data_IF_743631520848
#
_entry.id   IF_743631520848
#
_cell.length_a   1.000
_cell.length_b   1.000
_cell.length_c   1.000
_cell.angle_alpha   90.00
_cell.angle_beta   90.00
_cell.angle_gamma   90.00
#
_symmetry.space_group_name_H-M   'P 1'
#
loop_
_entity.id
_entity.type
_entity.pdbx_description
1 polymer ?
#
# COMPACT_ATOMS: atom_id res chain seq x y z
N UNK A 1 38.35 35.75 -51.19
CA UNK A 1 39.03 35.30 -50.40
C UNK A 1 38.07 35.30 -49.05
N UNK A 2 37.12 34.04 -48.92
CA UNK A 2 36.13 34.03 -48.32
C UNK A 2 36.50 33.32 -46.40
N UNK A 3 36.70 34.04 -45.96
CA UNK A 3 37.02 32.87 -44.38
C UNK A 3 35.94 32.74 -43.87
N UNK A 4 35.82 31.20 -43.97
CA UNK A 4 35.17 30.22 -43.57
C UNK A 4 35.29 30.17 -41.97
N UNK A 5 34.97 30.70 -40.73
CA UNK A 5 34.58 30.59 -39.58
C UNK A 5 33.50 29.62 -39.09
N UNK A 6 34.20 27.83 -38.91
CA UNK A 6 33.81 27.31 -38.78
C UNK A 6 33.31 27.66 -37.00
N UNK A 7 32.48 28.13 -36.40
CA UNK A 7 32.18 28.33 -35.51
C UNK A 7 31.12 26.86 -34.36
N UNK A 8 32.08 25.91 -34.59
CA UNK A 8 32.51 24.45 -33.90
C UNK A 8 31.92 25.25 -32.33
N UNK A 9 29.91 25.24 -31.73
CA UNK A 9 29.40 25.39 -31.18
C UNK A 9 30.22 24.06 -29.91
N UNK A 10 30.92 24.10 -28.87
CA UNK A 10 31.63 23.37 -28.03
C UNK A 10 30.30 22.46 -27.48
N UNK A 11 30.20 21.26 -27.61
CA UNK A 11 28.94 20.28 -27.36
C UNK A 11 29.35 20.52 -25.62
N UNK A 12 28.66 21.28 -24.72
CA UNK A 12 28.60 21.34 -23.52
C UNK A 12 28.55 19.88 -22.60
N UNK A 13 28.14 18.97 -23.30
CA UNK A 13 27.98 17.26 -23.10
C UNK A 13 29.64 16.87 -23.10
N UNK A 14 30.35 17.61 -23.96
CA UNK A 14 31.81 16.88 -23.50
C UNK A 14 33.01 17.05 -22.91
N UNK A 15 32.62 18.04 -21.45
CA UNK A 15 33.03 18.49 -20.74
C UNK A 15 33.07 18.10 -19.62
N UNK A 16 32.37 17.23 -19.06
CA UNK A 16 32.70 16.23 -17.98
C UNK A 16 33.38 15.33 -18.15
N UNK A 17 34.10 14.71 -17.08
CA UNK A 17 34.55 13.09 -17.64
C UNK A 17 33.30 12.27 -17.09
N UNK A 18 33.33 11.10 -17.47
CA UNK A 18 32.36 9.73 -17.37
C UNK A 18 31.74 9.66 -16.03
N UNK A 19 33.07 9.71 -15.12
CA UNK A 19 33.38 9.17 -13.51
C UNK A 19 32.28 10.93 -13.12
N UNK A 20 32.70 11.95 -13.16
CA UNK A 20 31.88 13.15 -12.87
C UNK A 20 30.51 12.85 -12.84
N UNK A 21 29.73 12.53 -14.48
CA UNK A 21 28.23 11.91 -14.68
C UNK A 21 28.06 11.14 -14.52
N UNK A 22 28.49 10.23 -13.59
CA UNK A 22 28.17 9.09 -12.92
C UNK A 22 28.13 9.84 -11.29
N UNK A 23 28.79 9.74 -10.87
CA UNK A 23 28.84 10.64 -9.69
C UNK A 23 27.46 11.67 -9.25
N UNK A 24 27.33 12.38 -10.15
CA UNK A 24 26.11 13.59 -10.41
C UNK A 24 24.92 12.62 -10.49
N UNK A 25 24.83 11.67 -11.32
CA UNK A 25 23.72 10.77 -11.47
C UNK A 25 23.05 9.90 -10.23
N UNK A 26 24.38 9.27 -9.76
CA UNK A 26 23.87 8.68 -8.06
C UNK A 26 23.91 9.67 -7.15
N UNK A 27 23.21 10.87 -7.53
CA UNK A 27 22.74 11.49 -6.28
C UNK A 27 21.23 12.24 -7.04
N UNK A 28 20.98 11.85 -8.01
CA UNK A 28 19.92 12.07 -8.69
C UNK A 28 18.52 10.66 -8.71
N UNK A 29 17.36 10.77 -9.02
CA UNK A 29 16.66 9.83 -8.59
C UNK A 29 16.37 8.77 -10.15
N UNK A 30 16.16 7.44 -10.29
CA UNK A 30 16.08 6.76 -10.72
C UNK A 30 15.50 6.93 -11.92
N UNK A 31 14.49 7.34 -11.80
CA UNK A 31 13.47 8.09 -13.18
C UNK A 31 14.25 9.33 -13.63
N UNK A 32 14.91 10.19 -13.48
CA UNK A 32 16.14 11.29 -13.69
C UNK A 32 17.35 10.64 -14.21
N UNK A 33 18.02 9.70 -13.79
CA UNK A 33 19.07 8.77 -14.96
C UNK A 33 18.35 8.23 -15.60
N UNK A 34 17.27 7.45 -15.99
CA UNK A 34 16.64 7.03 -17.36
C UNK A 34 16.17 8.23 -17.68
N UNK A 35 15.66 9.09 -17.70
CA UNK A 35 15.53 10.41 -18.57
C UNK A 35 16.59 11.03 -19.66
N UNK A 36 17.95 11.24 -18.61
CA UNK A 36 19.18 11.73 -18.72
C UNK A 36 20.05 10.78 -19.78
N UNK A 37 19.60 9.21 -19.77
CA UNK A 37 20.39 8.30 -20.70
C UNK A 37 19.81 8.49 -22.21
N UNK A 38 18.38 9.61 -22.06
CA UNK A 38 17.91 9.21 -23.37
C UNK A 38 18.36 10.72 -24.25
N UNK A 39 19.63 11.70 -23.68
CA UNK A 39 19.92 12.93 -24.34
C UNK A 39 20.96 12.08 -25.23
N UNK A 40 22.03 11.51 -24.77
CA UNK A 40 22.95 11.11 -25.26
C UNK A 40 23.48 10.01 -25.27
N UNK A 41 24.64 9.79 -26.39
CA UNK A 41 25.36 8.08 -25.86
C UNK A 41 26.17 7.78 -24.81
N UNK A 42 26.79 9.18 -24.18
CA UNK A 42 28.17 9.57 -23.34
C UNK A 42 26.62 9.14 -21.97
N UNK A 43 25.90 10.01 -21.97
CA UNK A 43 25.06 10.23 -20.79
C UNK A 43 24.25 8.87 -20.40
N UNK A 44 23.85 8.13 -21.81
CA UNK A 44 23.73 6.86 -21.74
C UNK A 44 24.34 5.40 -21.07
N UNK A 45 25.61 5.33 -21.23
CA UNK A 45 26.90 4.64 -21.12
C UNK A 45 26.78 5.30 -19.07
N UNK A 46 27.14 6.14 -18.54
CA UNK A 46 27.50 6.86 -17.23
C UNK A 46 25.36 6.33 -17.06
N UNK A 47 24.42 6.20 -17.16
CA UNK A 47 23.28 6.68 -16.84
C UNK A 47 22.73 4.56 -16.30
N UNK A 48 23.65 3.56 -17.41
CA UNK A 48 23.89 2.24 -17.44
C UNK A 48 24.66 1.86 -16.07
N UNK A 49 26.03 2.94 -15.55
CA UNK A 49 26.56 1.58 -14.93
C UNK A 49 26.03 1.33 -13.50
N UNK A 50 26.78 0.75 -13.07
CA UNK A 50 26.49 -0.31 -12.06
C UNK A 50 27.30 0.43 -10.96
N UNK A 51 27.86 1.80 -11.12
CA UNK A 51 28.20 2.40 -9.94
C UNK A 51 27.12 3.26 -9.44
N UNK A 52 26.39 3.58 -10.49
CA UNK A 52 24.90 4.26 -10.57
C UNK A 52 23.93 3.96 -9.97
N UNK A 53 24.02 2.65 -10.12
CA UNK A 53 22.36 1.47 -9.71
C UNK A 53 22.66 1.12 -8.35
N UNK A 54 24.06 1.38 -8.02
CA UNK A 54 24.33 0.62 -6.40
C UNK A 54 23.94 1.50 -5.51
N UNK A 55 23.80 2.97 -5.83
CA UNK A 55 23.27 3.52 -4.90
C UNK A 55 22.15 3.65 -4.88
N UNK A 56 21.27 3.30 -5.78
CA UNK A 56 20.03 3.36 -5.65
C UNK A 56 19.33 1.95 -4.95
N UNK A 57 20.14 0.64 -4.94
CA UNK A 57 19.67 -0.31 -3.75
C UNK A 57 20.14 0.36 -2.53
N UNK A 58 19.39 -0.62 -1.47
CA UNK A 58 19.52 -0.47 -0.23
C UNK A 58 20.64 -1.01 0.44
N UNK A 59 21.62 -0.78 0.88
CA UNK A 59 22.90 -0.88 1.17
C UNK A 59 22.66 -2.43 1.75
N UNK A 60 21.88 -3.04 1.81
CA UNK A 60 21.48 -4.47 2.72
C UNK A 60 20.69 -5.56 1.44
N UNK A 61 20.45 -5.14 1.08
CA UNK A 61 20.15 -5.44 -0.56
C UNK A 61 20.17 -7.02 -0.94
N UNK A 62 21.42 -7.11 -0.87
CA UNK A 62 22.40 -8.75 -0.72
C UNK A 62 22.08 -9.45 0.52
N UNK A 63 21.70 -9.27 1.62
CA UNK A 63 21.16 -10.03 2.54
C UNK A 63 19.59 -10.36 2.58
N UNK A 64 18.91 -9.48 2.26
CA UNK A 64 17.60 -9.16 1.97
C UNK A 64 17.18 -10.58 0.94
N UNK A 65 18.08 -10.32 -0.05
CA UNK A 65 17.76 -11.50 -0.98
C UNK A 65 18.42 -12.77 -0.63
N UNK A 66 19.22 -12.79 -0.32
CA UNK A 66 19.71 -14.04 0.33
C UNK A 66 18.81 -14.42 1.27
N UNK A 67 17.96 -13.66 1.94
CA UNK A 67 16.47 -14.43 2.67
C UNK A 67 15.14 -14.81 2.09
N UNK A 68 15.37 -14.21 0.39
CA UNK A 68 14.29 -15.12 -0.58
C UNK A 68 14.32 -16.39 -0.28
N UNK A 69 12.79 -17.14 -0.37
CA UNK A 69 12.08 -18.27 -0.13
C UNK A 69 12.21 -19.07 -1.50
N UNK A 70 12.34 -18.41 -2.83
CA UNK A 70 12.28 -18.41 -4.00
C UNK A 70 13.65 -18.05 -4.32
N UNK A 71 14.64 -18.47 -5.30
CA UNK A 71 15.76 -17.86 -6.03
C UNK A 71 15.70 -16.96 -7.04
N UNK A 72 16.27 -15.70 -6.70
CA UNK A 72 16.38 -14.72 -7.90
C UNK A 72 16.93 -14.93 -8.78
N UNK A 73 16.86 -14.57 -10.22
CA UNK A 73 17.61 -14.79 -11.27
C UNK A 73 19.14 -14.30 -10.83
N UNK A 74 19.83 -14.55 -11.71
CA UNK A 74 21.07 -13.64 -11.75
C UNK A 74 21.23 -13.02 -12.80
N UNK A 75 21.18 -11.63 -12.97
CA UNK A 75 21.35 -10.34 -13.88
C UNK A 75 22.46 -9.93 -14.01
N UNK A 76 22.45 -9.10 -15.07
CA UNK A 76 24.16 -8.88 -15.77
C UNK A 76 24.39 -7.61 -15.19
N UNK A 77 23.16 -6.36 -14.91
CA UNK A 77 23.12 -5.66 -14.65
C UNK A 77 22.40 -5.04 -13.15
N UNK A 78 23.32 -4.42 -11.82
CA UNK A 78 22.15 -3.67 -10.84
C UNK A 78 21.09 -2.95 -11.72
N UNK A 79 21.20 -2.36 -12.50
CA UNK A 79 19.84 -2.01 -13.06
C UNK A 79 18.80 -2.42 -13.52
N UNK A 80 18.83 -4.14 -14.36
CA UNK A 80 18.10 -5.07 -14.03
C UNK A 80 17.93 -5.70 -12.73
N UNK A 81 18.38 -6.14 -11.95
CA UNK A 81 18.43 -6.03 -10.60
C UNK A 81 17.21 -5.43 -9.96
N UNK A 82 17.32 -3.88 -9.71
CA UNK A 82 16.54 -2.86 -9.43
C UNK A 82 15.36 -3.12 -10.03
N UNK A 83 15.18 -2.90 -11.43
CA UNK A 83 14.02 -2.77 -12.25
C UNK A 83 12.90 -4.26 -11.85
N UNK A 84 13.54 -5.63 -11.35
CA UNK A 84 13.42 -6.92 -11.13
C UNK A 84 12.89 -6.48 -9.73
N UNK A 85 13.43 -6.13 -8.86
CA UNK A 85 13.22 -5.74 -7.55
C UNK A 85 11.79 -4.61 -7.27
N UNK A 86 11.97 -3.64 -8.07
CA UNK A 86 10.34 -2.68 -8.47
C UNK A 86 9.03 -4.01 -9.16
N UNK A 87 9.46 -4.80 -9.78
CA UNK A 87 7.62 -5.32 -10.12
C UNK A 87 7.74 -6.86 -9.54
N UNK A 88 8.69 -7.16 -8.98
CA UNK A 88 8.58 -8.56 -8.51
C UNK A 88 8.77 -8.96 -7.07
N UNK A 89 7.60 -8.83 -6.21
CA UNK A 89 7.90 -8.89 -5.27
C UNK A 89 8.31 -10.16 -4.34
N UNK A 90 9.55 -10.10 -3.38
CA UNK A 90 10.32 -11.79 -3.63
C UNK A 90 9.25 -11.73 -1.88
N UNK A 91 9.27 -12.95 -1.80
CA UNK A 91 8.77 -13.48 -0.43
C UNK A 91 10.18 -13.76 0.58
N UNK A 92 10.30 -13.11 1.87
CA UNK A 92 11.13 -13.28 3.18
C UNK A 92 10.88 -13.88 4.03
N UNK A 93 11.82 -14.14 5.21
CA UNK A 93 11.07 -14.25 6.80
C UNK A 93 10.19 -15.85 6.30
N UNK A 94 10.92 -16.66 5.81
CA UNK A 94 10.14 -18.18 5.32
C UNK A 94 8.74 -17.89 4.98
N UNK A 95 8.66 -16.92 4.02
CA UNK A 95 7.27 -16.22 3.45
C UNK A 95 6.54 -15.80 3.82
N UNK A 96 6.61 -15.20 5.16
CA UNK A 96 5.80 -14.54 5.96
C UNK A 96 5.79 -12.59 5.26
N UNK A 97 6.80 -12.10 5.18
CA UNK A 97 6.71 -11.13 4.47
C UNK A 97 7.40 -10.96 3.37
N UNK A 98 6.87 -9.89 2.11
CA UNK A 98 7.30 -9.59 0.57
C UNK A 98 8.06 -8.11 0.74
N UNK A 99 8.97 -8.30 0.22
CA UNK A 99 9.57 -7.37 -0.35
C UNK A 99 9.94 -6.82 -1.52
N UNK A 100 9.81 -5.23 -1.91
CA UNK A 100 10.02 -4.83 -3.05
C UNK A 100 10.25 -3.53 -3.33
N UNK A 101 10.81 -2.74 -4.38
CA UNK A 101 11.55 -1.18 -4.39
C UNK A 101 10.28 -0.14 -4.57
N UNK A 102 10.50 0.57 -4.41
CA UNK A 102 9.43 1.84 -4.85
C UNK A 102 10.05 2.37 -6.16
N UNK A 103 9.49 2.34 -7.07
CA UNK A 103 10.31 2.87 -8.36
C UNK A 103 11.18 3.61 -8.51
N UNK A 104 10.18 4.84 -7.94
CA UNK A 104 10.81 5.80 -7.98
C UNK A 104 12.18 6.96 -7.30
N UNK A 105 11.97 5.92 -5.80
CA UNK A 105 13.02 6.29 -5.31
C UNK A 105 14.34 5.22 -4.59
N UNK A 106 13.90 3.84 -4.44
CA UNK A 106 14.71 2.84 -4.34
C UNK A 106 14.50 2.44 -2.76
N UNK A 107 13.56 3.37 -2.72
CA UNK A 107 12.90 3.10 -0.78
C UNK A 107 12.58 1.68 -0.81
N UNK A 108 12.57 1.18 0.32
CA UNK A 108 12.30 -0.68 0.78
C UNK A 108 10.23 -0.30 0.53
N UNK A 109 9.97 -1.15 0.55
CA UNK A 109 8.85 -1.36 0.46
C UNK A 109 8.29 -2.87 1.21
N UNK A 110 7.42 -2.76 2.11
CA UNK A 110 7.26 -4.57 3.15
C UNK A 110 5.82 -4.64 2.83
N UNK A 111 4.98 -5.98 2.69
CA UNK A 111 4.12 -6.32 3.15
C UNK A 111 4.23 -7.40 4.11
N UNK A 112 3.87 -7.35 5.44
CA UNK A 112 3.40 -8.10 6.61
C UNK A 112 2.30 -9.38 6.23
N UNK A 113 2.37 -10.33 5.69
CA UNK A 113 1.52 -11.43 5.70
C UNK A 113 0.81 -11.86 6.68
N UNK A 114 -0.42 -11.79 6.21
CA UNK A 114 -1.53 -12.40 7.53
C UNK A 114 -0.98 -12.87 8.16
N UNK A 115 -0.17 -14.40 8.27
CA UNK A 115 0.22 -15.41 9.01
C UNK A 115 2.10 -14.19 9.99
N UNK A 116 2.10 -13.41 9.67
CA UNK A 116 3.14 -12.11 10.30
C UNK A 116 2.13 -11.18 11.31
N UNK A 117 0.80 -10.91 11.30
CA UNK A 117 0.55 -10.13 11.74
C UNK A 117 -0.61 -11.38 13.37
N UNK A 118 -0.59 -10.16 13.88
CA UNK A 118 -1.26 -10.28 15.47
C UNK A 118 -2.94 -10.63 14.80
N UNK A 119 -3.78 -11.44 14.85
CA UNK A 119 -5.11 -11.05 14.60
C UNK A 119 -5.64 -11.96 15.48
N UNK A 120 -6.77 -11.39 16.25
CA UNK A 120 -7.44 -11.70 17.20
C UNK A 120 -8.19 -13.39 17.09
N UNK A 121 -8.06 -13.76 17.84
CA UNK A 121 -8.49 -15.58 17.50
C UNK A 121 -8.17 -16.26 16.25
N UNK A 122 -7.29 -15.87 15.42
CA UNK A 122 -6.26 -16.64 14.06
C UNK A 122 -6.81 -18.18 13.90
N UNK A 123 -6.02 -18.28 15.35
CA UNK A 123 -5.57 -19.96 15.86
C UNK A 123 -6.96 -21.06 15.91
N UNK A 124 -7.85 -19.85 16.29
CA UNK A 124 -9.17 -20.73 16.11
C UNK A 124 -10.34 -20.82 15.06
N UNK A 125 -10.48 -22.20 14.44
CA UNK A 125 -11.03 -22.47 13.12
C UNK A 125 -12.28 -22.22 13.08
N UNK A 126 -12.76 -22.20 14.52
CA UNK A 126 -14.58 -21.62 14.53
C UNK A 126 -14.17 -20.21 14.04
N UNK A 127 -14.03 -19.16 14.09
CA UNK A 127 -13.75 -17.70 13.74
C UNK A 127 -12.68 -17.58 11.99
N UNK A 128 -11.72 -18.30 12.29
CA UNK A 128 -10.55 -17.90 10.89
C UNK A 128 -10.54 -19.10 10.21
N UNK A 129 -10.12 -19.01 9.33
CA UNK A 129 -9.95 -20.17 8.36
C UNK A 129 -8.57 -19.70 7.53
N UNK A 130 -7.68 -20.72 7.09
CA UNK A 130 -6.07 -20.33 6.44
C UNK A 130 -6.45 -20.90 5.36
N UNK A 131 -7.04 -19.78 4.64
CA UNK A 131 -7.21 -20.68 3.05
C UNK A 131 -6.00 -19.81 2.20
N UNK A 132 -5.73 -20.23 0.32
CA UNK A 132 -4.99 -19.79 -0.36
C UNK A 132 -5.73 -19.27 -1.69
N UNK A 133 -5.54 -18.38 -2.22
CA UNK A 133 -5.80 -17.25 -3.26
C UNK A 133 -5.21 -17.60 -4.52
N UNK A 134 -5.33 -17.61 -5.76
CA UNK A 134 -4.27 -17.39 -6.33
C UNK A 134 -3.62 -15.95 -7.30
N UNK A 135 -4.40 -15.07 -6.22
CA UNK A 135 -4.53 -14.03 -6.71
C UNK A 135 -3.65 -12.91 -5.91
N UNK A 136 -3.09 -13.99 -4.68
CA UNK A 136 -2.75 -13.61 -3.14
C UNK A 136 -1.17 -13.65 -3.83
N UNK A 137 -0.17 -13.11 -3.20
CA UNK A 137 1.36 -12.90 -3.20
C UNK A 137 2.07 -13.88 -1.88
N UNK A 138 0.97 -14.42 -0.94
CA UNK A 138 0.95 -15.07 0.09
C UNK A 138 0.40 -16.33 -0.01
N UNK A 139 1.47 -17.51 0.74
CA UNK A 139 0.70 -19.07 0.22
C UNK A 139 -0.55 -19.00 0.98
N UNK A 140 -0.61 -18.49 2.53
CA UNK A 140 -1.73 -18.35 3.15
C UNK A 140 -2.57 -16.74 3.21
N UNK A 141 -3.68 -16.51 3.32
CA UNK A 141 -4.28 -15.62 3.66
C UNK A 141 -5.18 -16.03 5.05
N UNK A 142 -5.86 -15.07 5.76
CA UNK A 142 -6.56 -15.19 6.66
C UNK A 142 -8.03 -14.74 6.22
N UNK A 143 -8.88 -15.64 6.43
CA UNK A 143 -10.27 -15.50 5.83
C UNK A 143 -11.27 -15.91 7.04
N UNK A 144 -12.05 -14.87 7.40
CA UNK A 144 -13.11 -14.50 8.63
C UNK A 144 -14.13 -15.36 8.46
N UNK A 145 -14.83 -16.34 9.01
CA UNK A 145 -15.86 -17.09 9.48
C UNK A 145 -16.81 -16.30 10.00
N UNK A 146 -16.82 -15.91 11.18
CA UNK A 146 -17.80 -15.23 12.00
C UNK A 146 -17.23 -14.51 13.26
N UNK A 147 -17.37 -13.33 13.68
CA UNK A 147 -16.74 -12.72 15.11
C UNK A 147 -17.99 -11.34 15.79
N UNK A 148 -17.79 -11.25 16.57
CA UNK A 148 -18.51 -9.98 16.88
C UNK A 148 -17.97 -9.16 16.91
N UNK A 149 -16.49 -8.72 17.28
CA UNK A 149 -15.59 -7.51 16.50
C UNK A 149 -13.96 -8.15 16.26
N UNK A 150 -13.33 -7.31 15.74
CA UNK A 150 -12.14 -7.83 15.44
C UNK A 150 -11.00 -6.74 15.92
N UNK A 151 -9.80 -7.65 15.72
CA UNK A 151 -8.63 -6.93 15.89
C UNK A 151 -7.42 -7.35 15.21
N UNK A 152 -7.00 -6.27 14.58
CA UNK A 152 -5.62 -6.97 13.65
C UNK A 152 -4.35 -5.95 14.24
N UNK A 153 -3.58 -6.50 14.18
CA UNK A 153 -2.06 -5.59 14.88
C UNK A 153 -0.92 -6.56 13.83
N UNK A 154 0.08 -5.33 13.44
CA UNK A 154 0.99 -5.49 13.01
C UNK A 154 2.14 -4.96 13.24
N UNK A 155 3.50 -5.44 13.57
CA UNK A 155 4.90 -4.66 14.11
C UNK A 155 5.93 -4.82 13.04
N UNK A 156 6.62 -4.00 12.51
CA UNK A 156 8.41 -3.73 12.31
C UNK A 156 8.86 -3.04 12.82
N UNK A 157 9.89 -3.47 12.99
CA UNK A 157 11.29 -2.56 13.04
C UNK A 157 11.46 -1.57 12.03
N UNK A 158 11.32 -0.49 13.07
CA UNK A 158 12.23 0.75 11.79
C UNK A 158 13.41 0.53 11.00
N UNK A 159 14.27 -0.25 11.88
CA UNK A 159 15.84 0.13 11.09
C UNK A 159 15.89 -0.99 10.17
N UNK A 160 14.64 -2.05 9.91
CA UNK A 160 14.54 -2.72 8.42
C UNK A 160 14.18 -1.97 7.34
N UNK A 161 13.10 -0.56 7.37
CA UNK A 161 13.01 0.48 6.43
C UNK A 161 13.99 1.18 6.07
N UNK A 162 13.63 2.11 4.61
CA UNK A 162 14.71 2.84 4.83
C UNK A 162 14.21 3.97 5.66
N UNK A 163 15.90 4.48 6.53
CA UNK A 163 16.13 5.84 7.38
C UNK A 163 15.28 7.20 6.60
N UNK A 164 15.35 8.36 7.49
CA UNK A 164 14.89 9.54 6.90
C UNK A 164 13.57 9.89 5.83
N UNK A 165 12.67 8.87 5.82
CA UNK A 165 11.85 8.02 4.88
C UNK A 165 10.60 8.40 5.45
N UNK A 166 9.52 9.67 4.64
CA UNK A 166 7.69 9.47 5.61
C UNK A 166 7.37 7.84 4.65
N UNK A 167 6.59 7.18 5.41
CA UNK A 167 6.22 5.78 4.93
C UNK A 167 3.91 6.20 5.61
N UNK A 168 3.36 5.50 4.63
CA UNK A 168 2.20 4.91 5.08
C UNK A 168 1.93 3.77 4.86
N UNK A 169 1.11 3.31 6.09
CA UNK A 169 0.68 1.64 5.99
C UNK A 169 -0.77 1.54 5.41
N UNK A 170 -1.11 0.58 4.86
CA UNK A 170 -2.13 0.06 4.40
C UNK A 170 -3.08 -1.58 4.87
N UNK A 171 -3.79 -1.71 5.56
CA UNK A 171 -4.00 -3.02 5.15
C UNK A 171 -4.73 -3.07 4.09
N UNK A 172 -3.84 -4.62 3.57
CA UNK A 172 -4.72 -5.07 2.23
C UNK A 172 -5.76 -6.53 2.49
N UNK A 173 -6.81 -6.07 1.72
CA UNK A 173 -7.74 -7.19 2.18
C UNK A 173 -8.79 -7.07 0.52
N UNK A 174 -9.50 -8.31 0.70
CA UNK A 174 -11.06 -8.79 0.10
C UNK A 174 -11.85 -8.97 1.13
N UNK A 175 -13.41 -8.97 0.42
CA UNK A 175 -14.40 -9.23 1.13
C UNK A 175 -15.66 -10.40 0.36
N UNK A 176 -15.50 -11.57 0.59
CA UNK A 176 -16.45 -12.51 0.05
C UNK A 176 -17.54 -12.63 0.44
N UNK A 177 -18.81 -12.77 -0.10
CA UNK A 177 -19.58 -13.42 1.10
C UNK A 177 -19.87 -12.77 2.57
N UNK A 178 -19.76 -11.27 2.06
CA UNK A 178 -19.62 -10.29 3.63
C UNK A 178 -20.80 -10.30 4.17
N UNK A 179 -20.56 -9.83 5.80
CA UNK A 179 -22.08 -9.61 6.09
C UNK A 179 -21.56 -8.76 7.42
N UNK A 180 -22.42 -8.60 8.11
CA UNK A 180 -22.14 -7.24 9.10
C UNK A 180 -21.21 -5.32 9.28
N UNK A 181 -20.53 -5.74 8.13
CA UNK A 181 -19.68 -4.71 7.62
C UNK A 181 -20.48 -3.15 7.14
N UNK A 182 -21.85 -3.11 7.20
CA UNK A 182 -23.11 -2.20 6.71
C UNK A 182 -23.48 -1.71 7.59
N UNK A 183 -23.76 -2.53 8.68
CA UNK A 183 -24.90 -2.17 9.91
C UNK A 183 -24.23 -1.47 11.11
N UNK A 184 -25.02 0.42 10.90
CA UNK A 184 -23.74 1.09 10.88
C UNK A 184 -22.25 1.18 9.95
N UNK A 185 -21.50 2.63 10.23
CA UNK A 185 -20.35 2.66 9.69
C UNK A 185 -19.32 1.54 10.69
N UNK A 186 -18.96 0.22 10.57
CA UNK A 186 -18.54 -0.78 10.98
C UNK A 186 -16.91 0.32 11.50
N UNK A 187 -17.34 1.12 12.19
CA UNK A 187 -15.76 2.34 12.59
C UNK A 187 -14.73 1.85 12.71
N UNK A 188 -13.72 1.08 12.00
CA UNK A 188 -12.55 0.75 12.81
C UNK A 188 -11.56 1.91 13.29
N UNK A 189 -11.35 1.82 14.35
CA UNK A 189 -10.46 2.66 14.80
C UNK A 189 -8.68 2.20 13.80
N UNK A 190 -8.11 2.95 13.47
CA UNK A 190 -7.31 2.94 13.01
C UNK A 190 -6.18 3.49 13.58
N UNK A 191 -4.86 3.07 13.78
CA UNK A 191 -3.48 3.72 13.96
C UNK A 191 -2.31 3.34 13.49
N UNK A 192 -1.43 3.75 13.79
CA UNK A 192 0.43 3.61 13.57
C UNK A 192 1.11 4.56 14.74
N UNK A 193 2.11 3.95 15.47
CA UNK A 193 3.14 4.56 15.82
C UNK A 193 3.83 3.83 16.61
N UNK A 194 4.59 4.54 17.29
CA UNK A 194 5.84 3.63 17.89
C UNK A 194 5.81 2.98 18.91
N UNK A 195 5.66 2.13 19.36
CA UNK A 195 5.72 0.91 20.13
C UNK A 195 5.61 1.37 21.85
N UNK A 196 4.45 0.85 22.78
CA UNK A 196 4.24 1.95 23.85
C UNK A 196 4.57 3.71 24.00
N UNK A 197 4.08 3.91 22.91
CA UNK A 197 3.82 5.70 22.92
C UNK A 197 2.14 5.48 22.22
N UNK A 198 1.64 6.51 22.68
CA UNK A 198 0.23 7.14 22.69
C UNK A 198 0.03 6.60 21.08
N UNK A 199 -0.98 5.99 20.37
CA UNK A 199 -0.81 6.57 18.66
C UNK A 199 -1.96 7.58 18.47
N UNK A 200 -2.02 7.96 17.71
CA UNK A 200 -2.64 8.75 17.14
C UNK A 200 -4.09 7.84 16.07
N UNK A 201 -4.94 7.77 16.43
CA UNK A 201 -6.52 7.26 16.51
C UNK A 201 -7.18 8.13 15.20
N UNK A 202 -7.67 7.64 14.25
CA UNK A 202 -8.07 7.88 13.19
C UNK A 202 -9.10 6.56 12.79
N UNK A 203 -10.16 6.65 11.76
CA UNK A 203 -11.16 6.17 11.75
C UNK A 203 -11.24 5.66 10.17
N UNK A 204 -11.48 4.01 9.78
CA UNK A 204 -11.66 3.58 8.77
C UNK A 204 -12.92 2.86 8.46
N UNK A 205 -13.43 2.75 7.57
CA UNK A 205 -14.33 1.89 6.82
C UNK A 205 -13.46 0.58 5.75
N UNK A 206 -14.13 -0.52 5.83
CA UNK A 206 -13.98 -1.38 5.13
C UNK A 206 -14.78 -2.05 4.13
N UNK A 207 -15.97 -1.11 4.08
CA UNK A 207 -16.33 -1.30 2.84
C UNK A 207 -16.74 -0.16 1.80
N UNK A 208 -16.47 -0.61 0.65
CA UNK A 208 -16.27 0.28 -0.45
C UNK A 208 -17.72 1.12 -1.01
N UNK A 209 -17.53 2.23 -1.63
CA UNK A 209 -18.72 2.92 -1.93
C UNK A 209 -19.55 1.94 -3.25
N UNK A 210 -21.19 2.03 -2.79
CA UNK A 210 -21.83 1.34 -3.82
C UNK A 210 -21.96 -0.12 -3.73
N UNK A 211 -21.14 -0.69 -2.88
CA UNK A 211 -21.64 -2.19 -2.65
C UNK A 211 -22.67 -2.29 -1.46
N UNK A 212 -23.67 -1.47 -2.15
CA UNK A 212 -24.97 -1.86 -1.55
C UNK A 212 -25.67 -3.47 -1.04
N UNK A 213 -26.12 -3.46 0.17
CA UNK A 213 -26.41 -4.76 1.01
C UNK A 213 -27.51 -5.15 0.15
N UNK A 214 -27.06 -6.78 -0.78
CA UNK A 214 -28.37 -7.10 -1.23
C UNK A 214 -29.55 -6.87 -0.65
N UNK A 215 -29.94 -6.95 0.61
CA UNK A 215 -31.10 -6.72 1.57
C UNK A 215 -31.47 -5.07 1.18
N UNK A 216 -30.53 -3.88 1.36
CA UNK A 216 -30.46 -2.40 1.08
C UNK A 216 -31.73 -2.32 -0.51
N UNK A 217 -31.71 -2.93 -1.03
CA UNK A 217 -32.91 -2.87 -1.93
C UNK A 217 -34.15 -2.84 -2.01
N UNK A 218 -34.06 -3.96 -0.16
CA UNK A 218 -35.57 -3.74 0.24
C UNK A 218 -36.15 -3.14 1.13
N UNK A 219 -35.10 -2.55 1.68
CA UNK A 219 -35.50 -1.22 2.61
C UNK A 219 -36.00 0.03 1.83
N UNK A 220 -35.14 0.42 0.33
CA UNK A 220 -35.17 1.43 -0.19
C UNK A 220 -36.30 1.32 -1.09
N UNK A 221 -36.85 0.18 -1.69
CA UNK A 221 -38.45 -0.25 -1.62
C UNK A 221 -39.54 0.10 -0.86
N UNK A 222 -38.97 -0.35 0.57
CA UNK A 222 -40.26 0.13 1.56
C UNK A 222 -40.15 1.57 2.11
N UNK A 223 -39.14 2.44 1.56
CA UNK A 223 -39.43 3.47 2.32
C UNK A 223 -40.08 4.36 0.71
N UNK A 224 -39.79 4.32 -0.93
CA UNK A 224 -40.24 4.52 -1.73
C UNK A 224 -41.94 4.11 -2.16
N UNK A 225 -42.74 3.56 -0.88
CA UNK A 225 -43.92 2.58 -0.55
C UNK A 225 -44.65 3.67 -0.08
N UNK A 226 -44.36 4.29 0.28
CA UNK A 226 -44.65 5.91 1.25
C UNK A 226 -45.21 6.90 0.53
N UNK A 227 -44.74 7.34 -0.37
CA UNK A 227 -44.81 8.55 -1.38
C UNK A 227 -44.95 8.05 -2.78
N UNK A 228 -46.74 8.09 -2.87
CA UNK A 228 -46.91 7.61 -4.44
C UNK A 228 -46.75 8.98 -5.11
N UNK A 229 -45.49 9.37 -6.07
CA UNK A 229 -45.39 9.80 -6.60
C UNK A 229 -44.54 8.93 -7.93
N UNK A 230 -44.79 8.67 -9.52
CA UNK A 230 -44.04 7.56 -10.05
C UNK A 230 -42.83 8.42 -10.52
N UNK A 231 -42.53 7.39 -11.24
CA UNK A 231 -40.79 7.38 -12.45
C UNK A 231 -40.46 9.00 -12.94
N UNK A 232 -39.54 9.82 -13.11
CA UNK A 232 -39.29 10.00 -14.41
C UNK A 232 -37.27 9.09 -14.09
N UNK A 233 -36.66 8.86 -14.97
CA UNK A 233 -35.75 8.31 -15.56
C UNK A 233 -34.05 8.42 -15.23
N UNK A 234 -33.26 7.93 -15.03
CA UNK A 234 -31.52 8.08 -15.53
C UNK A 234 -31.06 8.98 -14.22
N UNK A 235 -31.23 9.44 -13.13
CA UNK A 235 -29.95 9.93 -12.14
C UNK A 235 -30.41 9.20 -11.41
N UNK A 236 -29.83 7.90 -11.15
CA UNK A 236 -29.62 6.99 -9.82
C UNK A 236 -28.39 7.18 -9.19
N UNK A 237 -27.40 7.98 -9.27
CA UNK A 237 -25.87 8.21 -8.78
C UNK A 237 -25.86 9.47 -7.51
N UNK A 238 -26.93 10.13 -7.97
CA UNK A 238 -26.56 11.51 -7.09
C UNK A 238 -27.11 10.94 -5.74
N UNK A 239 -28.07 10.47 -5.60
CA UNK A 239 -29.44 10.05 -4.25
C UNK A 239 -28.29 9.00 -3.64
N UNK A 240 -27.63 8.00 -3.87
CA UNK A 240 -26.75 6.97 -3.45
C UNK A 240 -25.74 7.77 -2.29
N UNK A 241 -25.00 8.61 -3.31
CA UNK A 241 -23.97 9.39 -2.27
C UNK A 241 -24.87 10.63 -0.85
N UNK A 242 -26.14 10.59 -1.41
CA UNK A 242 -26.85 11.68 -0.28
C UNK A 242 -26.82 10.64 0.79
N UNK A 243 -27.92 9.51 0.26
CA UNK A 243 -28.08 8.45 1.43
C UNK A 243 -26.79 8.20 2.32
N UNK A 244 -25.65 7.27 1.56
CA UNK A 244 -24.91 7.35 2.08
C UNK A 244 -24.08 8.66 3.12
N UNK A 245 -24.00 9.58 2.77
CA UNK A 245 -23.93 10.81 3.61
C UNK A 245 -24.74 11.02 4.81
N UNK A 246 -25.89 10.42 4.45
CA UNK A 246 -27.11 10.84 5.62
C UNK A 246 -26.92 9.59 6.24
N UNK A 247 -26.68 8.78 6.19
CA UNK A 247 -26.27 7.50 7.12
C UNK A 247 -25.20 7.76 7.77
N UNK A 248 -24.08 8.43 7.41
CA UNK A 248 -22.85 8.83 7.87
C UNK A 248 -22.79 10.15 9.08
N UNK A 249 -23.20 11.06 8.21
CA UNK A 249 -23.54 11.89 9.21
C UNK A 249 -24.77 12.02 10.23
N UNK A 250 -25.68 10.95 10.33
CA UNK A 250 -26.31 11.36 11.33
C UNK A 250 -25.59 10.20 12.77
N UNK A 251 -24.74 9.63 12.51
CA UNK A 251 -23.79 8.60 13.03
C UNK A 251 -22.47 9.02 13.65
N UNK A 252 -21.61 9.91 12.79
CA UNK A 252 -20.09 10.56 12.99
C UNK A 252 -20.40 10.86 14.82
N UNK A 253 -18.86 10.62 15.40
CA UNK A 253 -18.79 11.84 16.39
C UNK A 253 -18.78 13.16 15.69
N UNK A 254 -18.66 13.95 16.46
CA UNK A 254 -18.13 15.27 16.33
C UNK A 254 -16.85 15.90 15.53
N UNK A 255 -15.80 14.85 15.95
CA UNK A 255 -14.72 14.67 15.54
C UNK A 255 -14.13 13.93 14.71
N UNK A 256 -15.16 13.44 13.82
CA UNK A 256 -15.04 12.41 12.12
C UNK A 256 -15.26 13.09 11.14
N UNK A 257 -14.30 14.60 10.97
CA UNK A 257 -14.12 14.60 9.85
C UNK A 257 -13.29 14.48 8.60
N UNK A 258 -12.42 12.91 8.91
CA UNK A 258 -11.89 12.40 8.25
C UNK A 258 -11.61 10.79 8.20
N UNK A 259 -13.00 10.23 7.67
CA UNK A 259 -13.03 8.79 7.55
C UNK A 259 -12.41 8.00 6.59
N UNK A 260 -11.05 7.69 6.92
CA UNK A 260 -10.18 6.69 5.78
C UNK A 260 -11.40 5.85 4.85
N UNK A 261 -11.59 5.73 3.52
CA UNK A 261 -12.65 4.82 2.64
C UNK A 261 -11.85 4.02 1.84
N UNK A 262 -11.48 2.71 1.70
CA UNK A 262 -11.19 1.59 1.03
C UNK A 262 -10.75 1.61 -0.66
N UNK A 263 -9.98 2.07 -0.89
CA UNK A 263 -9.47 2.35 -2.44
C UNK A 263 -9.30 0.76 -2.90
N UNK A 264 -9.96 0.53 -4.30
CA UNK A 264 -9.85 -0.73 -5.08
C UNK A 264 -8.17 -0.62 -5.45
N UNK A 265 -7.39 -1.74 -5.51
CA UNK A 265 -6.23 -1.49 -6.08
C UNK A 265 -5.98 -2.19 -7.83
N UNK A 266 -5.58 -2.24 -8.35
CA UNK A 266 -5.18 -2.77 -9.85
C UNK A 266 -5.17 -4.40 -9.68
N UNK A 267 -4.90 -5.10 -8.86
CA UNK A 267 -4.66 -6.31 -8.62
C UNK A 267 -6.07 -6.90 -8.00
N UNK A 268 -7.15 -6.12 -7.68
CA UNK A 268 -8.41 -6.94 -7.34
C UNK A 268 -8.43 -6.52 -5.40
N UNK A 269 -7.60 -6.34 -4.84
CA UNK A 269 -7.24 -5.75 -3.59
C UNK A 269 -7.80 -5.02 -3.12
N UNK A 270 -8.69 -4.86 -1.98
CA UNK A 270 -8.84 -3.08 -0.80
C UNK A 270 -8.08 -3.15 -0.55
N UNK A 271 -7.50 -1.65 -0.25
CA UNK A 271 -6.27 -1.23 0.56
C UNK A 271 -6.97 0.17 1.44
N UNK A 272 -6.87 -0.20 3.01
CA UNK A 272 -7.41 1.20 3.36
C UNK A 272 -6.59 1.42 4.26
N UNK A 273 -5.87 3.21 4.25
CA UNK A 273 -4.77 3.48 5.19
C UNK A 273 -5.28 3.51 6.64
N UNK A 274 -4.39 2.90 7.46
CA UNK A 274 -3.76 2.88 9.11
C UNK A 274 -3.05 3.89 9.80
N UNK A 275 -2.49 4.73 8.86
CA UNK A 275 -1.61 5.30 9.11
C UNK A 275 -0.27 6.38 8.72
N UNK A 276 0.51 7.03 8.95
CA UNK A 276 1.95 7.87 8.71
C UNK A 276 2.06 7.84 9.40
N UNK A 277 3.78 7.56 9.50
CA UNK A 277 4.93 7.65 9.95
C UNK A 277 6.03 7.96 9.39
N UNK A 278 7.11 8.69 10.20
CA UNK A 278 8.57 9.36 9.55
C UNK A 278 9.37 8.44 10.22
N UNK A 279 10.37 7.59 9.61
CA UNK A 279 11.48 7.40 9.87
C UNK A 279 12.61 7.90 10.54
N UNK A 280 12.80 8.08 11.52
CA UNK A 280 13.89 9.09 12.30
C UNK A 280 14.99 7.86 13.09
N UNK A 281 14.07 6.95 14.11
CA UNK A 281 15.13 6.26 15.03
C UNK A 281 15.23 4.96 14.31
N UNK A 282 16.09 3.75 14.13
CA UNK A 282 16.07 2.64 13.65
C UNK A 282 15.88 1.70 14.87
N UNK A 283 15.85 2.08 16.04
CA UNK A 283 15.56 1.39 17.13
C UNK A 283 14.12 1.14 17.24
N UNK A 284 13.41 1.98 17.18
CA UNK A 284 11.85 1.99 16.95
C UNK A 284 11.36 0.74 16.70
N UNK A 285 10.11 0.21 17.09
CA UNK A 285 9.40 -0.65 16.70
C UNK A 285 8.12 0.05 16.26
N UNK A 286 7.82 -0.03 15.44
CA UNK A 286 6.03 0.95 14.79
C UNK A 286 5.59 -0.79 15.05
N UNK A 287 3.64 -0.24 15.67
CA UNK A 287 2.54 -0.65 15.48
C UNK A 287 1.97 -0.13 14.87
N UNK A 288 0.83 -0.88 13.54
CA UNK A 288 -0.45 -0.92 12.92
C UNK A 288 -0.89 -1.62 13.16
N UNK A 289 -2.55 -1.18 14.04
CA UNK A 289 -3.60 -1.53 14.46
C UNK A 289 -4.74 -1.03 13.51
N UNK A 290 -5.45 -1.99 13.63
CA UNK A 290 -7.29 -1.75 12.46
C UNK A 290 -8.05 -3.33 13.84
N UNK A 291 -8.98 -1.81 14.58
CA UNK A 291 -9.77 -2.26 15.54
C UNK A 291 -11.39 -1.92 15.14
N UNK A 292 -11.89 -2.98 15.45
CA UNK A 292 -13.37 -2.45 15.82
C UNK A 292 -13.87 -1.42 16.94
N UNK A 293 -14.77 -0.66 16.98
CA UNK A 293 -14.78 -0.14 17.71
C UNK A 293 -16.21 -0.57 18.36
N UNK A 294 -16.44 -0.16 20.39
CA UNK A 294 -17.28 -1.27 21.11
C UNK A 294 -18.72 -0.59 20.59
N UNK A 295 -19.89 -1.43 20.78
CA UNK A 295 -20.83 -1.58 20.09
C UNK A 295 -21.43 -2.21 18.90
N UNK A 296 -20.95 -3.35 18.73
CA UNK A 296 -20.94 -4.05 17.50
C UNK A 296 -22.30 -4.52 17.63
N UNK A 297 -23.47 -4.40 16.88
CA UNK A 297 -24.69 -4.70 16.69
C UNK A 297 -24.41 -6.22 15.87
N UNK A 298 -24.08 -6.07 15.10
CA UNK A 298 -24.02 -7.81 14.76
C UNK A 298 -22.36 -8.64 14.55
N UNK A 299 -22.26 -9.77 13.93
CA UNK A 299 -21.32 -10.39 13.50
C UNK A 299 -20.86 -9.81 12.47
N UNK A 300 -19.63 -10.17 11.96
CA UNK A 300 -18.90 -9.75 11.00
C UNK A 300 -18.15 -11.25 10.39
N UNK A 301 -18.40 -11.26 8.81
CA UNK A 301 -17.79 -12.77 8.19
C UNK A 301 -17.68 -11.95 6.45
N UNK A 302 -16.69 -12.98 6.13
CA UNK A 302 -16.40 -12.52 4.39
C UNK A 302 -15.34 -11.55 4.48
N UNK A 303 -14.68 -11.45 5.38
CA UNK A 303 -13.18 -10.80 5.09
C UNK A 303 -11.92 -11.51 4.94
N UNK A 304 -10.98 -11.03 3.84
CA UNK A 304 -10.10 -11.92 3.74
C UNK A 304 -8.67 -10.82 3.97
N UNK A 305 -7.49 -11.29 4.24
CA UNK A 305 -6.81 -10.58 5.20
C UNK A 305 -5.67 -10.74 4.37
N UNK A 306 -4.88 -10.07 3.04
CA UNK A 306 -3.72 -10.40 2.65
C UNK A 306 -2.61 -10.03 3.42
N UNK A 307 -2.31 -8.84 4.00
CA UNK A 307 -1.25 -8.29 4.70
C UNK A 307 -1.73 -6.88 5.16
N UNK A 308 -0.91 -6.36 5.94
CA UNK A 308 -0.18 -4.99 6.08
C UNK A 308 0.73 -4.38 5.09
N UNK A 309 0.43 -3.79 4.14
CA UNK A 309 1.60 -2.95 3.36
C UNK A 309 1.74 -1.47 4.03
N UNK A 310 3.37 -1.46 3.88
CA UNK A 310 4.04 -0.53 4.57
C UNK A 310 4.66 -0.06 3.26
N UNK A 311 4.55 1.22 2.44
CA UNK A 311 5.22 1.80 1.51
C UNK A 311 5.56 3.22 1.60
N UNK A 312 6.71 4.15 0.85
CA UNK A 312 7.21 5.17 1.27
C UNK A 312 5.89 6.34 0.10
N UNK A 313 5.55 7.29 0.97
CA UNK A 313 5.30 8.77 0.35
C UNK A 313 5.99 9.07 -0.28
N UNK A 314 5.47 9.34 -1.76
CA UNK A 314 6.13 10.53 -2.36
C UNK A 314 5.41 11.64 -2.00
N UNK A 315 6.48 12.30 -1.60
CA UNK A 315 6.19 13.93 -1.24
C UNK A 315 6.04 14.59 -1.96
#
# INVERSE_FOLDING_TARGET
MENSNSNSNPNIQSLLPEDCTEKILSFTSPVDVCRVSLVSKSLQSAADSDSVWEKFLPSDYQSIISGSVTPIPDFASKKELYVYLCHNPILIDAGRKSFSLEKCTGKKCYILGARDLHITWADSPQYWEWTSLPDSRFPKVAKLKQVWWLEIRGTIRVGVLSPRTSYAAYLVYKLENEFGFHYRPSESEVSIGVLDVKLDKQFATLLPKGRLPQYGRFYILSSRAKDGRGIPDDKCESSVANVVRYWLGKHLPEDASNIQLPKLRNDGWFEVELGQFYTENEDDCLEMSLKEVKDCSSHKKGLIVEGIEIRPRMG
#
